data_IF_593394365299
#
_entry.id   IF_593394365299
#
_cell.length_a   1.000
_cell.length_b   1.000
_cell.length_c   1.000
_cell.angle_alpha   90.00
_cell.angle_beta   90.00
_cell.angle_gamma   90.00
#
_symmetry.space_group_name_H-M   'P 1'
#
loop_
_entity.id
_entity.type
_entity.pdbx_description
1 polymer ?
#
# COMPACT_ATOMS: atom_id res chain seq x y z
N UNK A 1 -24.77 -10.71 -11.62
CA UNK A 1 -23.59 -9.91 -11.01
C UNK A 1 -23.85 -9.56 -9.53
N UNK A 2 -22.59 -10.59 -8.56
CA UNK A 2 -22.49 -10.44 -7.28
C UNK A 2 -22.64 -8.97 -6.82
N UNK A 3 -23.36 -8.27 -6.15
CA UNK A 3 -23.21 -6.89 -6.12
C UNK A 3 -22.16 -6.71 -5.36
N UNK A 4 -20.46 -5.73 -5.76
CA UNK A 4 -19.53 -5.44 -4.79
C UNK A 4 -20.28 -4.69 -3.90
N UNK A 5 -19.83 -5.26 -2.53
CA UNK A 5 -20.22 -4.14 -0.98
C UNK A 5 -19.01 -3.25 -0.44
N UNK A 6 -17.74 -3.50 -1.18
CA UNK A 6 -17.04 -2.03 -1.52
C UNK A 6 -16.31 -1.82 -2.52
N UNK A 7 -15.54 -0.73 -2.41
CA UNK A 7 -14.66 -0.06 -3.08
C UNK A 7 -13.28 -0.39 -2.75
N UNK A 8 -12.28 -1.01 -3.24
CA UNK A 8 -11.38 -1.52 -2.85
C UNK A 8 -10.21 -0.82 -3.29
N UNK A 9 -9.57 0.08 -2.52
CA UNK A 9 -8.13 0.76 -2.99
C UNK A 9 -6.99 -0.06 -2.86
N UNK A 10 -6.16 -0.17 -3.77
CA UNK A 10 -4.75 -0.68 -3.69
C UNK A 10 -4.03 0.66 -3.20
N UNK A 11 -2.92 0.41 -2.61
CA UNK A 11 -1.86 1.64 -2.17
C UNK A 11 -0.59 0.94 -2.28
N UNK A 12 0.30 0.84 -3.56
CA UNK A 12 1.29 0.12 -3.28
C UNK A 12 2.69 1.29 -3.66
N UNK A 13 3.86 -0.06 -3.73
CA UNK A 13 4.93 0.95 -3.73
C UNK A 13 6.22 0.44 -3.07
N UNK A 14 7.45 0.67 -3.09
CA UNK A 14 8.82 -0.08 -2.63
C UNK A 14 8.18 0.45 -0.89
N UNK A 15 9.33 -0.60 -0.12
CA UNK A 15 9.39 -0.49 1.34
C UNK A 15 9.52 0.77 1.78
N UNK A 16 9.01 1.47 2.76
CA UNK A 16 9.52 2.71 3.30
C UNK A 16 9.03 3.87 2.60
N UNK A 17 8.30 3.88 1.00
CA UNK A 17 8.07 4.83 0.70
C UNK A 17 6.74 6.18 1.32
N UNK A 18 6.40 5.42 2.06
CA UNK A 18 5.15 6.31 3.00
C UNK A 18 3.76 6.06 3.16
N UNK A 19 3.39 4.61 1.83
CA UNK A 19 2.78 3.87 1.46
C UNK A 19 1.81 4.01 3.51
N UNK A 20 2.05 3.54 4.05
CA UNK A 20 1.10 3.53 5.86
C UNK A 20 0.46 4.60 5.95
N UNK A 21 1.68 4.91 6.08
CA UNK A 21 1.41 6.91 6.12
C UNK A 21 -0.31 7.67 5.58
N UNK A 22 0.21 7.33 4.08
CA UNK A 22 -0.56 7.97 3.34
C UNK A 22 -2.19 7.07 3.29
N UNK A 23 -2.23 6.21 3.42
CA UNK A 23 -3.27 5.03 4.17
C UNK A 23 -3.87 5.76 5.00
N UNK A 24 -3.73 5.64 5.77
CA UNK A 24 -4.15 6.42 7.36
C UNK A 24 -4.71 7.76 7.36
N UNK A 25 -4.07 8.43 6.68
CA UNK A 25 -4.93 10.00 6.22
C UNK A 25 -5.57 10.06 5.27
N UNK A 26 -6.07 9.14 4.24
CA UNK A 26 -6.99 9.01 3.72
C UNK A 26 -8.20 7.80 4.45
N UNK A 27 -7.68 6.86 5.27
CA UNK A 27 -8.70 6.56 6.09
C UNK A 27 -9.12 7.78 7.06
N UNK A 28 -8.41 8.69 7.95
CA UNK A 28 -9.08 9.44 8.42
C UNK A 28 -10.14 10.75 7.88
N UNK A 29 -9.34 10.64 6.33
CA UNK A 29 -10.41 11.98 5.64
C UNK A 29 -11.47 11.28 5.39
N UNK A 30 -11.68 10.30 4.40
CA UNK A 30 -12.93 9.90 3.81
C UNK A 30 -13.66 9.30 4.89
N UNK A 31 -15.34 9.47 5.35
CA UNK A 31 -15.85 8.39 5.93
C UNK A 31 -16.05 7.05 6.03
N UNK A 32 -16.43 6.05 5.66
CA UNK A 32 -16.96 4.39 5.82
C UNK A 32 -15.31 4.19 5.53
N UNK A 33 -14.24 3.93 5.60
CA UNK A 33 -13.46 3.84 5.64
C UNK A 33 -11.70 2.81 6.47
N UNK A 34 -11.88 1.90 6.13
CA UNK A 34 -10.77 0.79 6.58
C UNK A 34 -9.69 0.37 6.08
N UNK A 35 -8.61 -0.31 6.54
CA UNK A 35 -7.38 -0.41 6.17
C UNK A 35 -7.10 -2.18 6.23
N UNK A 36 -6.61 -3.06 5.62
CA UNK A 36 -6.10 -3.89 5.14
C UNK A 36 -4.62 -3.90 5.17
N UNK A 37 -3.47 -4.10 5.87
CA UNK A 37 -2.33 -4.12 5.28
C UNK A 37 -1.78 -5.64 5.16
N UNK A 38 -1.04 -5.68 3.88
CA UNK A 38 -0.23 -6.70 3.50
C UNK A 38 0.65 -7.34 4.78
N UNK A 39 1.72 -6.54 5.38
CA UNK A 39 2.32 -7.17 6.29
C UNK A 39 1.30 -7.96 7.09
N UNK A 40 0.34 -7.76 7.62
CA UNK A 40 -0.46 -8.62 9.14
C UNK A 40 -0.57 -9.54 8.02
N UNK A 41 -0.44 -10.28 6.98
CA UNK A 41 -0.15 -11.62 6.16
C UNK A 41 0.91 -12.33 6.22
N UNK A 42 2.24 -11.96 6.69
CA UNK A 42 3.45 -12.40 7.30
C UNK A 42 3.31 -14.02 6.91
N UNK A 43 4.66 -14.70 7.19
CA UNK A 43 4.38 -16.28 7.90
C UNK A 43 4.78 -15.91 8.85
N UNK A 44 4.75 -17.28 9.98
CA UNK A 44 5.58 -17.24 11.26
C UNK A 44 6.60 -17.21 10.67
N UNK A 45 7.87 -16.59 11.23
CA UNK A 45 9.16 -16.07 11.50
C UNK A 45 10.26 -17.43 11.08
N UNK A 46 9.64 -18.94 11.54
CA UNK A 46 10.34 -20.24 11.08
C UNK A 46 10.04 -20.24 9.54
N UNK A 47 9.35 -20.16 8.87
CA UNK A 47 8.79 -20.01 7.28
C UNK A 47 8.37 -19.33 6.41
N UNK A 48 9.85 -18.19 7.38
CA UNK A 48 10.12 -17.19 6.08
C UNK A 48 11.56 -17.76 5.29
N UNK A 49 11.26 -17.18 3.69
CA UNK A 49 12.29 -17.99 3.33
C UNK A 49 13.57 -17.31 3.32
N UNK A 50 14.64 -18.12 2.97
CA UNK A 50 16.39 -17.92 3.77
C UNK A 50 16.98 -17.90 2.39
N UNK A 51 17.86 -16.82 2.15
CA UNK A 51 18.08 -16.74 0.78
C UNK A 51 19.30 -16.06 1.29
N UNK A 52 20.82 -16.72 0.63
CA UNK A 52 22.37 -16.49 0.91
C UNK A 52 22.44 -16.17 2.44
N UNK A 53 21.67 -17.12 3.81
CA UNK A 53 21.78 -17.03 4.81
C UNK A 53 20.87 -15.92 5.36
N UNK A 54 20.09 -15.43 4.73
CA UNK A 54 19.45 -14.21 5.54
C UNK A 54 17.72 -14.44 5.40
N UNK A 55 17.00 -14.35 6.30
CA UNK A 55 15.56 -14.25 5.96
C UNK A 55 15.25 -13.01 5.21
N UNK A 56 14.10 -13.52 3.85
CA UNK A 56 13.98 -12.32 3.45
C UNK A 56 12.38 -12.40 3.56
N UNK A 57 12.16 -11.10 4.04
CA UNK A 57 10.95 -10.90 4.32
C UNK A 57 10.15 -10.14 3.63
N UNK A 58 11.14 -10.09 2.57
CA UNK A 58 10.40 -8.65 1.22
C UNK A 58 10.66 -9.61 -0.37
N UNK A 59 9.43 -10.42 -0.25
CA UNK A 59 9.30 -11.70 -0.77
C UNK A 59 7.99 -12.46 -1.10
N UNK A 60 7.22 -12.92 -1.70
CA UNK A 60 6.05 -12.80 -2.23
C UNK A 60 5.77 -13.98 -1.34
N UNK A 61 6.76 -15.07 -1.42
CA UNK A 61 7.05 -16.11 -0.17
C UNK A 61 7.23 -15.99 1.05
N UNK A 62 7.07 -15.08 1.50
CA UNK A 62 7.22 -14.35 2.97
C UNK A 62 6.08 -14.41 3.16
N UNK A 63 4.73 -13.93 2.36
CA UNK A 63 3.14 -13.71 2.59
C UNK A 63 2.34 -14.98 2.17
N UNK A 64 1.14 -14.98 3.20
CA UNK A 64 0.28 -16.12 3.06
C UNK A 64 -1.10 -15.43 2.38
N UNK A 65 -0.36 -15.65 1.05
CA UNK A 65 -1.20 -15.33 -0.42
C UNK A 65 -2.59 -15.97 0.35
N UNK A 66 -2.83 -17.04 0.47
CA UNK A 66 -3.87 -17.38 0.18
C UNK A 66 -4.79 -16.86 1.47
N UNK A 67 -4.43 -16.71 2.99
CA UNK A 67 -5.02 -15.46 4.01
C UNK A 67 -5.64 -14.59 3.01
N UNK A 68 -4.77 -13.58 2.37
CA UNK A 68 -4.44 -12.60 1.63
C UNK A 68 -5.53 -12.21 0.95
N UNK A 69 -5.98 -13.25 -0.22
CA UNK A 69 -6.98 -13.24 -1.07
C UNK A 69 -8.08 -13.61 -0.13
N UNK A 70 -8.29 -14.88 0.62
CA UNK A 70 -9.24 -14.85 1.81
C UNK A 70 -10.53 -13.93 1.96
N UNK A 71 -9.16 -12.90 2.31
CA UNK A 71 -9.99 -11.55 3.07
C UNK A 71 -9.87 -10.28 2.03
N UNK A 72 -9.36 -10.34 1.05
CA UNK A 72 -10.48 -9.64 0.31
C UNK A 72 -11.23 -10.13 -0.71
N UNK A 73 -11.37 -11.31 -0.89
CA UNK A 73 -13.11 -12.02 -1.09
C UNK A 73 -13.56 -11.76 -0.39
N UNK A 74 -13.78 -11.65 1.18
CA UNK A 74 -14.57 -11.20 2.76
C UNK A 74 -14.94 -9.55 2.37
N UNK A 75 -13.85 -9.22 1.97
CA UNK A 75 -13.45 -7.63 1.57
C UNK A 75 -14.89 -7.16 0.63
N UNK A 76 -14.74 -7.68 -0.52
CA UNK A 76 -15.57 -7.56 -1.57
C UNK A 76 -16.89 -8.26 -1.36
N UNK A 77 -17.39 -9.15 -0.80
CA UNK A 77 -18.71 -9.81 -0.62
C UNK A 77 -19.23 -9.16 1.03
N UNK A 78 -18.71 -8.57 1.79
CA UNK A 78 -19.30 -7.92 3.16
C UNK A 78 -19.11 -6.62 3.21
N UNK A 79 -18.22 -5.93 2.45
CA UNK A 79 -18.25 -4.26 2.92
C UNK A 79 -17.49 -4.57 4.17
N UNK A 80 -16.47 -5.31 4.99
CA UNK A 80 -15.89 -4.98 6.16
C UNK A 80 -14.57 -5.89 6.22
N UNK A 81 -13.76 -5.65 6.70
CA UNK A 81 -12.63 -6.76 7.85
C UNK A 81 -13.39 -7.59 7.29
N UNK A 82 -12.40 -9.06 7.77
CA UNK A 82 -12.64 -10.20 8.41
C UNK A 82 -13.29 -9.98 9.70
N UNK A 83 -14.02 -10.31 10.63
CA UNK A 83 -14.34 -10.26 12.04
C UNK A 83 -13.05 -10.49 12.59
N UNK A 84 -12.53 -11.77 12.68
CA UNK A 84 -10.86 -12.13 13.27
C UNK A 84 -9.96 -11.58 12.99
N UNK A 85 -9.60 -10.82 12.07
CA UNK A 85 -8.52 -9.73 11.99
C UNK A 85 -8.52 -8.45 12.18
N UNK A 86 -7.29 -8.63 13.55
CA UNK A 86 -6.81 -7.75 14.12
C UNK A 86 -5.33 -7.27 13.80
N UNK A 87 -5.43 -5.66 12.95
CA UNK A 87 -3.91 -5.30 12.05
C UNK A 87 -2.87 -5.11 13.64
N UNK A 88 -2.13 -5.58 13.23
CA UNK A 88 -0.61 -5.37 14.05
C UNK A 88 -0.25 -3.90 13.86
N UNK A 89 -0.01 -3.75 12.33
CA UNK A 89 0.38 -2.67 11.53
C UNK A 89 -0.79 -1.40 12.12
N UNK A 90 -1.72 -1.10 12.24
CA UNK A 90 -2.44 -0.36 13.14
C UNK A 90 -1.94 0.65 13.98
N UNK A 91 -1.57 -0.70 15.23
CA UNK A 91 -0.83 -0.23 16.36
C UNK A 91 0.78 -0.29 16.34
N UNK A 92 1.20 0.65 14.89
CA UNK A 92 2.35 1.12 14.90
C UNK A 92 2.37 2.38 15.03
N UNK A 93 3.36 2.85 15.73
CA UNK A 93 3.35 4.47 16.32
C UNK A 93 3.87 4.94 14.44
N UNK A 94 2.70 5.77 13.62
CA UNK A 94 4.01 6.90 13.08
C UNK A 94 4.28 7.70 13.39
N UNK A 95 5.78 7.81 12.88
CA UNK A 95 6.68 9.03 13.62
C UNK A 95 5.67 10.49 13.21
N UNK A 96 5.83 11.69 13.74
CA UNK A 96 6.04 13.01 13.51
C UNK A 96 5.47 13.03 11.35
N UNK A 97 4.11 12.94 10.84
CA UNK A 97 3.52 12.80 9.99
C UNK A 97 3.32 14.68 9.30
N UNK A 98 4.37 15.08 9.04
CA UNK A 98 4.85 16.48 8.29
C UNK A 98 3.40 16.77 7.23
N UNK A 99 2.25 16.82 7.86
CA UNK A 99 1.07 17.37 7.27
C UNK A 99 0.20 18.30 8.13
N UNK A 100 0.04 19.37 7.92
CA UNK A 100 -1.00 20.02 8.82
C UNK A 100 -2.14 19.72 8.80
N UNK A 101 -2.73 19.84 10.43
CA UNK A 101 -4.04 19.22 10.58
C UNK A 101 -5.38 20.34 9.41
N UNK A 102 -4.69 21.80 9.19
CA UNK A 102 -5.62 22.29 8.46
C UNK A 102 -5.65 21.73 7.31
N UNK A 103 -5.27 21.29 6.49
CA UNK A 103 -5.00 20.39 5.12
C UNK A 103 -5.59 19.16 5.29
N UNK A 104 -5.67 18.73 6.32
CA UNK A 104 -6.72 17.15 6.72
C UNK A 104 -8.33 17.84 6.94
N UNK A 105 -8.11 18.63 8.02
CA UNK A 105 -9.26 19.27 7.82
C UNK A 105 -10.32 19.31 6.70
N UNK A 106 -9.40 20.66 5.83
CA UNK A 106 -9.85 20.88 5.12
C UNK A 106 -10.38 19.43 3.91
N UNK A 107 -9.92 18.52 3.38
CA UNK A 107 -9.86 17.53 2.88
C UNK A 107 -11.15 16.96 3.25
N UNK A 108 -11.26 16.57 4.57
CA UNK A 108 -12.24 15.70 5.28
C UNK A 108 -13.19 16.49 5.24
N UNK A 109 -13.45 17.61 5.24
CA UNK A 109 -15.03 18.38 4.65
C UNK A 109 -15.36 18.48 3.52
N UNK A 110 -14.33 18.04 2.06
CA UNK A 110 -14.95 17.76 0.94
C UNK A 110 -14.98 16.59 1.00
N UNK A 111 -14.49 15.58 1.78
CA UNK A 111 -14.77 14.18 1.40
C UNK A 111 -16.27 13.89 1.80
N UNK A 112 -16.31 14.79 2.46
CA UNK A 112 -17.92 14.40 3.10
C UNK A 112 -18.94 14.78 2.19
N UNK A 113 -18.88 15.88 1.39
CA UNK A 113 -19.66 16.40 0.20
C UNK A 113 -20.14 15.22 -1.22
N UNK A 114 -18.93 13.75 -0.93
CA UNK A 114 -18.79 13.09 -2.23
C UNK A 114 -19.20 11.67 -1.70
N UNK A 115 -19.47 11.50 0.07
CA UNK A 115 -19.87 10.24 0.69
C UNK A 115 -21.00 10.95 1.25
N UNK A 116 -22.29 9.88 1.25
CA UNK A 116 -23.38 9.32 2.34
C UNK A 116 -23.09 8.62 2.72
N UNK A 117 -24.40 8.22 3.89
CA UNK A 117 -24.63 6.70 4.61
C UNK A 117 -24.84 5.28 3.75
N UNK A 118 -25.41 5.86 3.04
CA UNK A 118 -25.78 5.06 1.52
C UNK A 118 -24.48 4.44 0.87
N UNK A 119 -23.06 5.01 1.04
CA UNK A 119 -22.14 4.79 -0.06
C UNK A 119 -21.23 3.68 0.73
N UNK A 120 -20.87 2.94 -0.84
CA UNK A 120 -19.97 1.65 -0.02
C UNK A 120 -18.80 1.98 0.46
N UNK A 121 -18.28 1.24 1.70
CA UNK A 121 -17.16 1.24 2.33
C UNK A 121 -16.26 1.35 1.82
N UNK A 122 -15.17 1.97 1.77
CA UNK A 122 -13.56 1.96 1.34
C UNK A 122 -12.85 0.89 1.61
N UNK A 123 -12.36 0.41 1.08
CA UNK A 123 -11.09 -0.72 1.77
C UNK A 123 -9.65 -0.46 1.62
N UNK A 124 -8.99 0.46 1.89
CA UNK A 124 -7.22 1.05 1.58
C UNK A 124 -7.10 -0.43 1.65
N UNK A 125 -6.09 -1.21 0.67
CA UNK A 125 -4.99 -2.12 0.91
C UNK A 125 -3.64 -1.61 0.83
N UNK A 126 -3.28 -1.78 1.79
CA UNK A 126 -1.59 -1.20 2.03
C UNK A 126 -0.57 -1.92 2.00
N UNK A 127 0.23 -2.38 0.88
CA UNK A 127 1.53 -3.27 0.40
C UNK A 127 2.31 -3.00 -0.23
N UNK A 128 3.43 -3.77 -0.07
CA UNK A 128 4.69 -3.04 -1.08
C UNK A 128 4.92 -4.60 -2.31
N UNK A 129 4.09 -5.01 -2.40
CA UNK A 129 3.63 -6.21 -3.62
C UNK A 129 2.82 -6.27 -4.32
N UNK A 130 1.63 -5.93 -4.23
CA UNK A 130 0.45 -5.63 -4.28
C UNK A 130 0.41 -5.31 -6.13
N UNK A 131 1.23 -4.45 -7.01
CA UNK A 131 1.38 -4.57 -7.98
C UNK A 131 2.78 -5.16 -8.66
N UNK A 132 3.25 -6.39 -7.74
CA UNK A 132 3.94 -7.29 -8.74
C UNK A 132 3.07 -7.93 -9.79
N UNK A 133 4.63 -8.66 -10.81
CA UNK A 133 3.62 -9.29 -11.85
C UNK A 133 3.43 -10.68 -11.21
N UNK A 134 3.71 -11.24 -10.26
CA UNK A 134 3.01 -12.38 -9.57
C UNK A 134 1.66 -11.67 -8.86
N UNK A 135 1.64 -10.99 -8.50
CA UNK A 135 -0.35 -10.73 -7.92
C UNK A 135 -0.80 -9.94 -8.66
N UNK A 136 -0.69 -10.24 -10.36
CA UNK A 136 -2.08 -10.29 -11.22
C UNK A 136 -3.63 -10.18 -10.52
N UNK A 137 -4.04 -11.46 -10.28
CA UNK A 137 -4.59 -11.73 -9.62
C UNK A 137 -5.39 -10.51 -8.62
N UNK A 138 -4.82 -9.90 -7.54
CA UNK A 138 -4.62 -9.28 -6.83
C UNK A 138 -5.22 -8.02 -7.07
N UNK A 139 -4.29 -7.65 -8.34
CA UNK A 139 -4.34 -6.52 -8.65
C UNK A 139 -5.65 -6.01 -9.19
N UNK A 140 -6.24 -6.77 -10.19
CA UNK A 140 -7.15 -6.76 -10.96
C UNK A 140 -8.71 -6.60 -10.28
N UNK A 141 -8.06 -7.47 -8.25
CA UNK A 141 -9.37 -7.31 -7.52
C UNK A 141 -9.89 -5.36 -7.24
N UNK A 142 -8.75 -4.56 -7.41
CA UNK A 142 -8.81 -2.98 -7.12
C UNK A 142 -9.62 -2.09 -7.48
N UNK A 143 -10.62 -1.52 -7.52
CA UNK A 143 -11.43 -0.17 -8.23
C UNK A 143 -10.31 1.03 -8.43
N UNK A 144 -9.44 1.11 -7.37
CA UNK A 144 -8.47 2.17 -7.62
C UNK A 144 -7.04 1.86 -7.31
N UNK A 145 -6.16 2.34 -8.03
CA UNK A 145 -5.14 1.41 -7.95
C UNK A 145 -3.90 2.63 -8.04
N UNK A 146 -3.31 2.91 -6.60
CA UNK A 146 -2.04 4.17 -6.20
C UNK A 146 -0.83 3.62 -6.01
N UNK A 147 0.09 4.14 -7.33
CA UNK A 147 1.26 3.73 -6.66
C UNK A 147 2.76 4.81 -6.16
N UNK A 148 2.76 4.60 -5.33
CA UNK A 148 3.85 5.25 -4.65
C UNK A 148 5.27 4.86 -5.06
N UNK A 149 5.92 5.78 -5.02
CA UNK A 149 7.49 6.12 -5.39
C UNK A 149 8.85 6.91 -4.60
N UNK A 150 9.70 6.07 -4.54
CA UNK A 150 10.98 7.12 -4.01
C UNK A 150 12.14 6.77 -4.60
N UNK A 151 13.30 7.20 -4.41
CA UNK A 151 14.49 6.71 -4.94
C UNK A 151 15.27 5.42 -3.38
N UNK A 152 16.14 5.16 -4.45
CA UNK A 152 17.00 4.03 -3.51
C UNK A 152 17.49 4.67 -2.00
N UNK A 153 18.39 5.93 -2.20
CA UNK A 153 18.57 6.50 -1.18
C UNK A 153 17.81 6.71 -0.05
N UNK A 154 16.70 7.09 -0.40
CA UNK A 154 15.25 7.37 0.58
C UNK A 154 14.83 6.38 1.03
N UNK A 155 14.85 5.38 0.33
CA UNK A 155 13.84 3.87 0.97
C UNK A 155 15.19 3.50 1.76
N UNK A 156 16.55 3.38 1.64
CA UNK A 156 17.18 2.88 2.38
C UNK A 156 17.84 3.62 3.17
N UNK A 157 17.65 5.25 3.78
CA UNK A 157 17.96 5.50 5.17
C UNK A 157 16.66 5.27 5.92
N UNK A 158 15.56 5.37 5.36
CA UNK A 158 14.16 5.29 6.10
C UNK A 158 14.15 3.65 6.34
N UNK A 159 14.18 2.70 5.57
CA UNK A 159 14.57 1.66 6.20
C UNK A 159 15.61 1.48 7.33
N UNK A 160 16.34 1.84 7.30
CA UNK A 160 17.66 1.54 8.23
C UNK A 160 17.56 2.33 9.50
N UNK A 161 16.27 3.57 9.27
CA UNK A 161 16.48 4.42 10.64
C UNK A 161 15.28 3.30 11.49
N UNK A 162 14.32 2.23 11.01
CA UNK A 162 13.68 1.82 12.10
C UNK A 162 14.47 0.78 13.00
N UNK A 163 14.02 0.69 14.03
CA UNK A 163 14.65 0.14 15.40
C UNK A 163 14.79 -1.12 15.25
N UNK A 164 13.29 -2.23 14.29
CA UNK A 164 12.77 -3.33 13.89
C UNK A 164 11.29 -3.05 13.93
N UNK A 165 11.07 -4.47 13.56
CA UNK A 165 9.41 -4.90 12.98
C UNK A 165 9.07 -6.17 14.32
N UNK A 166 7.84 -5.84 13.99
CA UNK A 166 7.17 -6.53 15.29
C UNK A 166 7.08 -7.96 14.32
N UNK A 167 7.34 -9.38 14.57
CA UNK A 167 6.64 -10.26 14.04
C UNK A 167 5.66 -11.24 14.78
N UNK A 168 5.47 -12.61 13.87
CA UNK A 168 4.39 -13.15 14.45
C UNK A 168 4.84 -13.91 15.83
N UNK A 169 5.98 -14.20 16.00
CA UNK A 169 6.58 -14.85 16.97
C UNK A 169 7.79 -13.80 18.11
N UNK A 170 8.15 -12.62 17.48
CA UNK A 170 8.65 -12.15 18.34
C UNK A 170 9.18 -10.44 17.66
N UNK A 171 10.17 -10.62 17.72
CA UNK A 171 11.17 -9.05 16.83
C UNK A 171 12.53 -9.15 15.77
N UNK A 172 12.01 -8.91 15.40
CA UNK A 172 13.21 -8.87 13.71
C UNK A 172 13.65 -7.25 13.60
N UNK A 173 14.79 -7.58 13.62
CA UNK A 173 15.75 -6.39 12.99
C UNK A 173 16.18 -6.40 11.65
N UNK A 174 16.51 -5.58 11.04
CA UNK A 174 17.26 -5.70 9.43
C UNK A 174 18.80 -5.74 10.04
N UNK A 175 19.44 -7.00 9.47
CA UNK A 175 20.80 -7.07 9.59
C UNK A 175 21.52 -6.47 8.88
N UNK A 176 22.91 -5.51 9.00
CA UNK A 176 23.34 -4.60 8.00
C UNK A 176 23.75 -5.05 6.28
N UNK A 177 23.28 -4.26 5.88
CA UNK A 177 23.26 -4.80 4.20
C UNK A 177 21.84 -5.15 3.96
N UNK A 178 20.39 -5.16 4.67
CA UNK A 178 19.93 -5.95 4.59
C UNK A 178 18.87 -5.57 2.91
N UNK A 179 19.21 -3.97 3.09
CA UNK A 179 18.39 -3.02 1.63
C UNK A 179 19.05 -3.79 0.39
N UNK A 180 20.66 -3.71 0.70
CA UNK A 180 20.95 -3.61 -0.95
C UNK A 180 20.88 -4.99 -1.18
N UNK A 181 21.23 -5.94 -0.24
CA UNK A 181 20.54 -7.79 -0.30
C UNK A 181 19.32 -8.24 -0.70
N UNK A 182 18.58 -7.79 -0.16
CA UNK A 182 17.21 -8.16 -0.04
C UNK A 182 16.05 -7.20 -1.02
N UNK A 183 15.93 -6.04 0.35
CA UNK A 183 14.80 -5.01 -0.53
C UNK A 183 14.87 -4.34 -1.39
N UNK A 184 15.89 -4.40 -2.03
CA UNK A 184 15.45 -3.55 -3.36
C UNK A 184 16.00 -4.66 -4.39
N UNK A 185 16.65 -5.58 -4.42
CA UNK A 185 16.71 -6.57 -5.27
C UNK A 185 15.22 -7.04 -5.77
N UNK A 186 14.78 -7.06 -4.50
CA UNK A 186 13.31 -7.68 -4.79
C UNK A 186 12.20 -6.80 -5.06
N UNK A 187 12.31 -5.43 -4.76
CA UNK A 187 11.65 -4.89 -5.49
C UNK A 187 11.78 -4.26 -7.02
N UNK A 188 13.03 -4.67 -7.59
CA UNK A 188 13.18 -4.54 -8.93
C UNK A 188 12.79 -5.77 -9.17
N UNK A 189 12.97 -7.08 -8.83
CA UNK A 189 12.39 -8.34 -9.25
C UNK A 189 10.75 -7.66 -10.23
N UNK A 190 10.39 -7.27 -8.66
CA UNK A 190 8.94 -7.87 -8.62
C UNK A 190 7.97 -6.43 -9.55
N UNK A 191 8.97 -5.34 -9.49
CA UNK A 191 8.43 -4.08 -10.17
C UNK A 191 8.91 -3.56 -11.54
N UNK A 192 9.82 -4.09 -12.15
CA UNK A 192 10.88 -3.27 -13.09
C UNK A 192 9.98 -3.53 -14.57
N UNK A 193 9.29 -4.19 -14.48
CA UNK A 193 7.94 -3.95 -15.85
C UNK A 193 7.11 -2.80 -15.94
N UNK A 194 7.29 -1.92 -14.63
CA UNK A 194 6.60 -0.85 -14.52
C UNK A 194 7.37 0.24 -14.83
N UNK A 195 8.75 0.05 -15.30
CA UNK A 195 9.61 0.66 -15.81
C UNK A 195 10.15 0.50 -17.09
N UNK A 196 10.42 2.10 -17.52
CA UNK A 196 11.72 1.86 -18.93
C UNK A 196 12.64 1.46 -18.56
N UNK A 197 12.94 0.35 -19.82
CA UNK A 197 13.93 -0.62 -19.39
C UNK A 197 14.29 -1.24 -18.36
N UNK A 198 13.21 -1.12 -17.35
CA UNK A 198 13.46 -1.81 -16.09
C UNK A 198 14.16 -0.85 -14.78
N UNK A 199 14.32 0.17 -15.48
CA UNK A 199 15.00 0.87 -14.88
C UNK A 199 14.14 1.26 -13.71
N UNK A 200 13.97 0.45 -11.71
CA UNK A 200 13.11 1.39 -11.14
C UNK A 200 13.71 2.39 -10.51
N UNK A 201 14.67 3.04 -10.52
CA UNK A 201 15.23 4.59 -10.26
C UNK A 201 14.72 5.75 -11.69
N UNK A 202 14.35 4.95 -12.53
CA UNK A 202 13.71 5.67 -14.09
C UNK A 202 12.55 6.58 -13.81
N UNK A 203 12.23 6.38 -15.07
CA UNK A 203 11.05 6.86 -15.59
C UNK A 203 9.89 5.38 -15.73
N UNK A 204 8.56 5.83 -15.18
CA UNK A 204 7.97 4.43 -15.51
C UNK A 204 7.44 4.66 -16.70
N UNK A 205 7.16 3.16 -17.36
CA UNK A 205 6.55 3.01 -18.49
C UNK A 205 4.99 3.74 -18.73
N UNK A 206 4.49 4.59 -18.99
CA UNK A 206 3.17 5.09 -19.12
C UNK A 206 2.41 4.32 -20.06
N UNK A 207 2.98 3.44 -20.94
CA UNK A 207 2.09 2.70 -21.27
C UNK A 207 1.22 1.27 -20.90
N UNK A 208 2.11 0.78 -20.11
CA UNK A 208 1.90 -0.38 -18.80
C UNK A 208 1.36 0.24 -17.99
N UNK A 209 1.75 1.40 -17.45
CA UNK A 209 1.23 2.00 -16.09
C UNK A 209 -0.58 2.07 -16.58
N UNK A 210 -0.73 3.16 -18.07
CA UNK A 210 -2.38 3.17 -18.37
C UNK A 210 -2.84 1.90 -18.29
N UNK A 211 -2.12 1.07 -19.19
CA UNK A 211 -3.25 -0.62 -19.90
C UNK A 211 -3.21 -0.64 -18.40
N UNK A 212 -2.52 -0.51 -17.27
CA UNK A 212 -3.10 -1.80 -15.40
C UNK A 212 -3.87 -0.68 -15.40
N UNK A 213 -3.95 0.90 -15.38
CA UNK A 213 -4.77 1.83 -14.66
C UNK A 213 -4.66 2.21 -13.29
N UNK A 214 -3.27 2.05 -13.48
CA UNK A 214 -2.16 2.66 -12.12
C UNK A 214 -2.16 3.93 -12.27
N UNK A 215 -2.45 4.64 -11.31
CA UNK A 215 -2.23 6.33 -10.82
C UNK A 215 -0.94 6.20 -10.02
N UNK A 216 -0.42 6.92 -10.83
CA UNK A 216 1.64 6.70 -10.52
C UNK A 216 1.76 8.36 -9.52
N UNK A 217 2.23 8.22 -8.43
CA UNK A 217 2.65 9.32 -7.56
C UNK A 217 3.30 10.65 -8.70
N UNK A 218 3.02 12.19 -8.51
CA UNK A 218 3.61 12.80 -9.26
C UNK A 218 5.05 13.29 -8.75
N UNK A 219 5.91 13.63 -9.74
CA UNK A 219 7.21 13.26 -9.50
C UNK A 219 7.93 14.69 -8.78
N UNK A 220 7.36 15.69 -8.39
CA UNK A 220 7.16 16.76 -7.40
C UNK A 220 6.36 16.34 -5.92
N UNK A 221 5.88 15.44 -6.11
CA UNK A 221 5.09 14.58 -4.71
C UNK A 221 6.05 14.05 -4.13
N UNK A 222 6.84 13.53 -4.73
CA UNK A 222 8.38 12.64 -3.53
C UNK A 222 8.69 13.66 -2.59
N UNK A 223 9.00 12.94 -1.86
CA UNK A 223 8.92 14.16 -0.55
C UNK A 223 8.66 14.62 -0.09
N UNK A 224 7.25 14.72 -0.69
CA UNK A 224 6.19 15.68 0.33
C UNK A 224 4.69 15.33 0.10
N UNK A 225 4.72 14.96 1.60
CA UNK A 225 3.55 14.18 2.28
C UNK A 225 2.24 15.15 2.40
N UNK A 226 2.21 15.96 1.87
CA UNK A 226 1.40 17.41 1.62
C UNK A 226 0.60 17.18 0.43
N UNK A 227 1.42 16.81 -0.83
CA UNK A 227 1.28 16.96 -2.11
C UNK A 227 0.84 15.50 -2.68
N UNK A 228 1.83 14.64 -2.07
CA UNK A 228 1.31 13.14 -1.91
C UNK A 228 -0.17 12.52 -1.94
N UNK A 229 -0.71 13.55 -0.35
CA UNK A 229 -1.82 13.09 0.24
C UNK A 229 -3.03 14.00 -0.86
N UNK A 230 -2.76 15.22 -1.41
CA UNK A 230 -3.62 15.63 -2.23
C UNK A 230 -3.90 15.18 -3.38
N UNK A 231 -2.92 14.97 -3.99
CA UNK A 231 -3.27 14.21 -5.54
C UNK A 231 -3.72 12.79 -5.27
N UNK A 232 -3.46 11.96 -3.96
CA UNK A 232 -4.20 10.85 -4.01
C UNK A 232 -5.73 11.03 -3.91
N UNK A 233 -6.25 11.78 -2.73
CA UNK A 233 -7.15 12.46 -2.86
C UNK A 233 -7.93 12.70 -3.77
N UNK A 234 -7.57 13.49 -4.82
CA UNK A 234 -7.66 13.54 -5.77
C UNK A 234 -8.43 12.53 -6.95
N UNK A 235 -7.44 11.76 -6.75
CA UNK A 235 -7.43 10.28 -7.50
C UNK A 235 -9.00 9.75 -6.91
N UNK A 236 -8.55 9.35 -5.71
CA UNK A 236 -10.00 8.84 -4.79
C UNK A 236 -11.48 9.60 -4.79
N UNK A 237 -11.24 10.87 -5.13
CA UNK A 237 -12.09 11.66 -4.75
C UNK A 237 -13.03 11.67 -6.98
N UNK A 238 -12.28 11.86 -7.66
CA UNK A 238 -12.32 11.29 -8.46
C UNK A 238 -13.57 10.24 -9.07
N UNK A 239 -12.84 9.01 -8.87
CA UNK A 239 -13.15 7.88 -8.38
C UNK A 239 -14.42 7.74 -7.86
N UNK A 240 -15.22 8.44 -6.77
CA UNK A 240 -16.06 7.82 -6.04
C UNK A 240 -17.23 8.78 -6.46
N UNK A 241 -17.03 10.09 -7.07
CA UNK A 241 -17.88 10.81 -7.86
C UNK A 241 -18.42 10.00 -9.29
N UNK A 242 -17.73 9.49 -9.56
CA UNK A 242 -18.13 8.49 -11.31
C UNK A 242 -18.91 6.97 -10.77
N UNK A 243 -18.85 6.71 -9.12
CA UNK A 243 -19.77 5.87 -8.56
C UNK A 243 -21.09 6.39 -8.31
N UNK A 244 -21.41 7.55 -8.16
CA UNK A 244 -22.62 8.07 -8.30
C UNK A 244 -24.12 8.45 -9.29
N UNK A 245 -23.12 8.33 -10.59
CA UNK A 245 -23.68 8.76 -11.66
C UNK A 245 -23.89 7.64 -12.46
#
# INVERSE_FOLDING_TARGET
MSEHKAIIVGISGVSSSGKTTLARLLRDIFPGTFILHEDDFYKVDKDIPVKDGVADWDCLEAINLKAFEDALSYIKSHGTSPPDFHSKEDNNSLGEVKVSSSVVSHLRDQARLVRNEQSLPVAIIDGFLLYSEEMKAIRDLFDVKIFLRTDYKTARSRREARTGYVTLEGFWEDPPGYVDKVVWPNYVKDHKFLFKDGNVEGELDQGVTSQLEIETMPADAQGDMTRCLQWAYSVLEGRLRSTME
#
